data_IF_587477545433
#
_entry.id   IF_587477545433
#
_cell.length_a   1.000
_cell.length_b   1.000
_cell.length_c   1.000
_cell.angle_alpha   90.00
_cell.angle_beta   90.00
_cell.angle_gamma   90.00
#
_symmetry.space_group_name_H-M   'P 1'
#
loop_
_entity.id
_entity.type
_entity.pdbx_description
1 polymer ?
#
# COMPACT_ATOMS: atom_id res chain seq x y z
N UNK A 1 15.90 17.40 4.36
CA UNK A 1 14.72 15.94 4.21
C UNK A 1 15.10 15.66 2.45
N UNK A 2 14.83 14.10 2.57
CA UNK A 2 15.24 13.31 1.33
C UNK A 2 14.41 13.84 0.45
N UNK A 3 14.86 13.90 -0.97
CA UNK A 3 13.65 14.40 -2.02
C UNK A 3 12.42 13.40 -1.81
N UNK A 4 11.78 13.96 -1.65
CA UNK A 4 10.30 13.55 -2.15
C UNK A 4 9.84 13.06 -3.48
N UNK A 5 10.25 12.12 -4.37
CA UNK A 5 10.00 12.39 -5.81
C UNK A 5 8.48 11.83 -5.82
N UNK A 6 7.61 11.67 -5.15
CA UNK A 6 6.07 11.21 -5.53
C UNK A 6 5.46 10.20 -4.11
N UNK A 7 4.10 11.06 -4.04
CA UNK A 7 3.44 10.90 -3.04
C UNK A 7 2.27 10.12 -3.37
N UNK A 8 1.08 8.96 -2.86
CA UNK A 8 0.22 8.33 -3.78
C UNK A 8 -0.72 8.20 -2.69
N UNK A 9 -2.20 7.90 -3.24
CA UNK A 9 -2.98 6.98 -2.29
C UNK A 9 -3.32 6.50 -3.14
N UNK A 10 -3.92 4.78 -2.93
CA UNK A 10 -4.29 3.88 -3.71
C UNK A 10 -5.44 3.15 -3.06
N UNK A 11 -6.58 3.14 -3.66
CA UNK A 11 -7.80 2.24 -3.13
C UNK A 11 -7.96 1.38 -4.32
N UNK A 12 -8.15 -0.11 -3.74
CA UNK A 12 -8.35 -1.44 -4.36
C UNK A 12 -9.14 -2.20 -3.89
N UNK A 13 -10.10 -2.72 -4.93
CA UNK A 13 -10.77 -4.25 -4.48
C UNK A 13 -10.83 -5.24 -4.97
N UNK A 14 -10.97 -6.31 -4.47
CA UNK A 14 -10.35 -7.55 -5.40
C UNK A 14 -11.47 -8.86 -5.00
N UNK A 15 -11.58 -9.73 -5.38
CA UNK A 15 -12.43 -11.41 -5.42
C UNK A 15 -11.70 -12.15 -5.51
N UNK A 16 -11.83 -12.90 -4.36
CA UNK A 16 -11.23 -14.50 -4.40
C UNK A 16 -12.27 -15.30 -4.07
N UNK A 17 -12.41 -16.41 -4.34
CA UNK A 17 -12.86 -17.67 -3.66
C UNK A 17 -14.43 -17.13 -3.23
N UNK A 18 -14.93 -16.59 -4.21
CA UNK A 18 -16.45 -15.80 -3.68
C UNK A 18 -16.49 -14.82 -2.92
N UNK A 19 -14.98 -14.44 -2.15
CA UNK A 19 -14.73 -13.05 -0.94
C UNK A 19 -14.27 -11.34 -1.64
N UNK A 20 -15.68 -11.02 -1.20
CA UNK A 20 -15.16 -9.36 -1.61
C UNK A 20 -13.44 -9.19 -0.76
N UNK A 21 -12.67 -8.43 -1.09
CA UNK A 21 -11.64 -7.57 -0.27
C UNK A 21 -12.05 -6.44 -0.74
N UNK A 22 -11.14 -4.91 0.04
CA UNK A 22 -10.74 -3.63 -0.50
C UNK A 22 -9.78 -3.76 0.41
N UNK A 23 -8.69 -2.85 0.08
CA UNK A 23 -7.56 -1.90 0.48
C UNK A 23 -7.59 -0.61 0.44
N UNK A 24 -6.66 0.18 1.26
CA UNK A 24 -6.38 1.49 1.15
C UNK A 24 -5.04 1.40 1.15
N UNK A 25 -4.38 2.14 0.76
CA UNK A 25 -2.87 2.28 1.12
C UNK A 25 -2.01 3.92 1.00
N UNK A 26 -1.28 4.14 1.03
CA UNK A 26 -0.73 5.16 1.24
C UNK A 26 1.27 4.91 0.70
N UNK A 27 1.84 5.45 -0.32
CA UNK A 27 3.06 5.39 -0.69
C UNK A 27 4.00 6.97 -0.46
N UNK A 28 5.24 6.89 -0.18
CA UNK A 28 5.98 7.86 -0.79
C UNK A 28 6.98 7.25 -1.26
N UNK A 29 7.42 7.82 -1.76
CA UNK A 29 8.42 7.49 -3.50
C UNK A 29 9.52 8.84 -2.76
N UNK A 30 11.04 8.37 -2.75
CA UNK A 30 11.54 9.63 -2.39
C UNK A 30 12.74 8.89 -3.45
N UNK A 31 13.71 9.38 -4.00
CA UNK A 31 15.02 9.18 -4.80
C UNK A 31 14.99 8.08 -4.05
N UNK A 32 15.99 7.09 -3.41
CA UNK A 32 16.68 6.15 -3.36
C UNK A 32 15.84 5.29 -2.37
N UNK A 33 14.71 5.65 -1.87
CA UNK A 33 13.94 4.73 -0.89
C UNK A 33 12.26 5.11 -1.32
N UNK A 34 11.82 4.00 -1.53
CA UNK A 34 10.60 3.87 -1.21
C UNK A 34 9.55 3.22 -0.29
N UNK A 35 8.46 4.26 0.74
CA UNK A 35 7.58 3.47 1.56
C UNK A 35 6.52 3.23 1.14
N UNK A 36 5.45 2.49 1.32
CA UNK A 36 4.18 1.92 1.77
C UNK A 36 3.67 1.49 2.25
N UNK A 37 2.25 1.33 2.97
CA UNK A 37 1.78 1.19 3.87
C UNK A 37 0.17 1.14 3.68
N UNK A 38 -0.76 -0.21 4.02
CA UNK A 38 -1.84 -0.58 3.76
C UNK A 38 -2.61 -1.01 3.88
N UNK A 39 -4.17 -0.91 4.75
CA UNK A 39 -4.94 -1.90 5.51
C UNK A 39 -5.85 -2.42 3.72
N UNK A 40 -6.32 -3.73 4.70
CA UNK A 40 -6.94 -4.48 4.12
C UNK A 40 -7.98 -5.15 4.70
N UNK A 41 -9.30 -5.10 4.22
CA UNK A 41 -10.32 -5.95 5.09
C UNK A 41 -10.90 -6.84 4.02
N UNK A 42 -11.49 -8.26 4.39
CA UNK A 42 -12.06 -9.08 3.79
C UNK A 42 -12.95 -9.90 4.20
N UNK A 43 -14.38 -10.09 4.59
CA UNK A 43 -15.08 -10.97 4.76
C UNK A 43 -14.96 -10.86 6.35
N UNK A 44 -14.94 -9.81 6.90
CA UNK A 44 -14.37 -9.61 8.74
C UNK A 44 -13.39 -9.62 9.19
N UNK A 45 -12.34 -9.88 8.22
CA UNK A 45 -10.55 -9.90 8.23
C UNK A 45 -9.92 -8.57 8.38
N UNK A 46 -9.23 -7.88 8.99
CA UNK A 46 -8.68 -6.83 8.52
C UNK A 46 -6.96 -6.93 8.60
N UNK A 47 -6.23 -6.78 7.70
CA UNK A 47 -4.92 -6.78 7.62
C UNK A 47 -4.37 -5.75 7.37
N UNK A 48 -2.97 -5.58 8.09
CA UNK A 48 -2.46 -4.49 7.97
C UNK A 48 -0.91 -4.73 6.70
N UNK A 49 -0.13 -3.77 6.09
CA UNK A 49 1.14 -3.98 5.38
C UNK A 49 2.16 -2.79 5.57
N UNK A 50 2.75 -3.02 5.42
CA UNK A 50 4.36 -1.98 5.60
C UNK A 50 5.17 -2.64 4.46
N UNK A 51 5.88 -1.88 3.77
CA UNK A 51 7.02 -2.24 2.78
C UNK A 51 7.77 -0.83 2.64
N UNK A 52 9.48 -1.52 2.60
CA UNK A 52 10.36 -0.35 1.91
C UNK A 52 10.74 -0.96 0.95
N UNK A 53 11.09 -0.12 -0.49
CA UNK A 53 12.26 -0.38 -1.25
C UNK A 53 13.77 0.27 -1.33
N UNK A 54 14.37 0.16 -1.56
CA UNK A 54 15.52 0.73 -2.02
C UNK A 54 15.77 1.09 -3.34
N UNK A 55 16.48 1.53 -4.02
CA UNK A 55 16.83 1.92 -5.75
C UNK A 55 18.03 2.57 -5.66
N UNK A 56 19.42 1.41 -6.20
CA UNK A 56 20.75 1.86 -5.89
C UNK A 56 21.36 1.34 -7.47
#
# INVERSE_FOLDING_TARGET
>A
MPAIKGRGIAIGVGSYDGKSAFAVGFQIQGEQASFKVGVTSSGGETGASAGVGFNF
#
